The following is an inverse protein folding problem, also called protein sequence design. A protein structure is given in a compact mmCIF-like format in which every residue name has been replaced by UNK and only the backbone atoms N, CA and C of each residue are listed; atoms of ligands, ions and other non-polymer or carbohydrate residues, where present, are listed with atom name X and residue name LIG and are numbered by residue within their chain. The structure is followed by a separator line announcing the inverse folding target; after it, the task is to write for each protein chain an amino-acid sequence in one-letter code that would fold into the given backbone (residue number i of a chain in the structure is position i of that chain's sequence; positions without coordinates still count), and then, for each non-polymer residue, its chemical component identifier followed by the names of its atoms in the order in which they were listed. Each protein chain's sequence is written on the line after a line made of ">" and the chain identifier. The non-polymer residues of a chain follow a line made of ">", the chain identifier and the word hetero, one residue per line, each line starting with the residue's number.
data_IF_246835589602
#
_entry.id   IF_246835589602
#
_cell.length_a   1.000
_cell.length_b   1.000
_cell.length_c   1.000
_cell.angle_alpha   90.00
_cell.angle_beta   90.00
_cell.angle_gamma   90.00
#
_symmetry.space_group_name_H-M   'P 1'
#
loop_
_entity.id
_entity.type
_entity.pdbx_description
1 polymer ?
#
# COMPACT_ATOMS: atom_id res chain seq x y z
N UNK A 1 -9.56 -7.85 -4.64
CA UNK A 1 -8.62 -8.65 -4.81
C UNK A 1 -7.34 -8.15 -4.14
N UNK A 2 -6.68 -6.99 -4.22
CA UNK A 2 -5.62 -6.33 -3.76
C UNK A 2 -5.59 -6.80 -2.29
N UNK A 3 -6.86 -5.95 -1.31
CA UNK A 3 -6.91 -6.04 0.29
C UNK A 3 -7.02 -7.28 0.49
N UNK A 4 -7.72 -8.50 0.00
CA UNK A 4 -7.61 -10.02 0.29
C UNK A 4 -6.17 -10.02 0.52
N UNK A 5 -4.96 -9.86 -0.71
CA UNK A 5 -4.11 -10.47 -0.46
C UNK A 5 -3.04 -9.94 0.35
N UNK A 6 -3.15 -8.57 1.07
CA UNK A 6 -2.38 -7.50 1.90
C UNK A 6 -2.78 -8.40 2.91
N UNK A 7 -4.52 -8.53 2.96
CA UNK A 7 -4.64 -9.05 5.13
C UNK A 7 -3.60 -10.22 4.81
N UNK A 8 -3.99 -11.11 4.43
CA UNK A 8 -3.61 -12.47 4.57
C UNK A 8 -2.22 -12.71 4.65
N UNK A 9 -0.89 -12.05 3.75
CA UNK A 9 0.50 -11.98 3.90
C UNK A 9 0.56 -10.73 5.37
N UNK A 10 -0.20 -10.70 6.40
CA UNK A 10 0.41 -9.99 7.30
C UNK A 10 0.43 -8.41 7.17
N UNK A 11 1.02 -7.86 5.85
CA UNK A 11 1.18 -6.67 5.39
C UNK A 11 0.41 -5.25 6.16
N UNK A 12 1.57 -4.37 6.18
CA UNK A 12 1.20 -3.40 7.40
C UNK A 12 1.44 -2.26 6.63
N UNK A 13 1.00 -0.79 7.07
CA UNK A 13 1.13 0.59 7.29
C UNK A 13 0.67 0.46 5.41
N UNK A 14 1.75 0.62 4.43
CA UNK A 14 1.50 0.78 3.21
C UNK A 14 2.23 -0.16 2.21
N UNK A 15 1.92 -0.11 0.86
CA UNK A 15 2.49 -1.05 0.07
C UNK A 15 1.85 -1.11 -1.27
N UNK A 16 2.45 -1.81 -1.82
CA UNK A 16 1.96 -2.14 -3.29
C UNK A 16 0.93 -3.67 -3.64
N UNK A 17 0.18 -3.81 -4.36
CA UNK A 17 -0.23 -5.09 -5.07
C UNK A 17 -0.32 -5.16 -6.15
N UNK A 18 0.38 -5.99 -7.02
CA UNK A 18 0.64 -5.75 -8.45
C UNK A 18 -0.47 -7.01 -9.20
N UNK A 19 -1.60 -6.75 -10.19
CA UNK A 19 -2.04 -7.38 -10.52
C UNK A 19 -2.11 -7.59 -12.17
N UNK A 20 -2.19 -8.92 -12.61
CA UNK A 20 -2.47 -8.30 -14.14
C UNK A 20 -3.77 -9.06 -14.54
N UNK A 21 -4.41 -8.89 -15.76
CA UNK A 21 -5.88 -9.47 -16.06
C UNK A 21 -5.13 -10.21 -17.13
N UNK A 22 -5.97 -11.69 -16.73
CA UNK A 22 -5.98 -12.41 -17.87
C UNK A 22 -6.63 -12.56 -18.67
N UNK A 23 -6.41 -13.76 -19.67
CA UNK A 23 -7.13 -13.09 -21.14
C UNK A 23 -9.01 -13.14 -21.25
N UNK A 24 -9.47 -13.38 -19.92
CA UNK A 24 -11.29 -13.42 -19.28
C UNK A 24 -11.28 -11.73 -18.87
N UNK A 25 -10.28 -10.93 -18.72
CA UNK A 25 -10.15 -9.84 -18.59
C UNK A 25 -10.52 -9.70 -16.93
N UNK A 26 -9.83 -11.05 -16.30
CA UNK A 26 -10.24 -10.96 -14.91
C UNK A 26 -8.90 -10.60 -13.73
N UNK A 27 -8.95 -9.70 -12.96
CA UNK A 27 -7.35 -9.72 -11.96
C UNK A 27 -6.85 -10.26 -11.54
N UNK A 28 -5.70 -10.90 -11.84
CA UNK A 28 -4.90 -12.02 -10.99
C UNK A 28 -3.78 -11.39 -10.29
N UNK A 29 -3.34 -12.00 -9.52
CA UNK A 29 -2.21 -11.71 -8.53
C UNK A 29 -0.83 -12.18 -9.21
N UNK A 30 -0.13 -11.35 -8.82
CA UNK A 30 1.43 -11.41 -9.52
C UNK A 30 2.55 -11.09 -8.44
N UNK A 31 2.76 -9.94 -7.51
CA UNK A 31 3.35 -9.55 -6.74
C UNK A 31 3.16 -8.60 -5.59
N UNK A 32 3.02 -8.85 -4.40
CA UNK A 32 3.41 -7.96 -3.27
C UNK A 32 4.23 -7.32 -2.59
N UNK A 33 4.22 -5.99 -3.15
CA UNK A 33 5.77 -4.89 -2.38
C UNK A 33 5.40 -3.89 -0.91
N UNK A 34 5.33 -5.33 0.27
CA UNK A 34 5.05 -3.72 1.90
C UNK A 34 6.21 -3.01 1.59
N UNK A 35 7.09 -2.38 0.63
CA UNK A 35 8.49 -2.22 0.93
C UNK A 35 8.31 -0.80 -0.61
N UNK A 36 7.15 0.01 -0.75
CA UNK A 36 6.83 0.22 -2.11
C UNK A 36 7.67 1.35 -2.01
N UNK A 37 8.30 2.02 -3.08
CA UNK A 37 9.01 2.76 -3.12
C UNK A 37 8.20 4.55 -2.96
N UNK A 38 9.09 5.69 -2.60
CA UNK A 38 8.70 6.89 -1.66
C UNK A 38 8.78 8.05 -2.79
N UNK A 39 9.18 7.38 -4.10
CA UNK A 39 10.07 8.96 -4.82
C UNK A 39 8.52 9.56 -5.15
N UNK A 40 8.58 10.68 -4.49
CA UNK A 40 7.57 11.69 -4.75
C UNK A 40 6.96 11.65 -6.36
N UNK A 41 7.75 11.99 -6.77
CA UNK A 41 7.92 11.84 -8.59
C UNK A 41 7.66 10.85 -8.99
N UNK A 42 8.18 10.07 -8.81
CA UNK A 42 8.64 8.47 -10.01
C UNK A 42 8.05 6.96 -9.14
N UNK A 43 7.98 7.25 -8.14
CA UNK A 43 7.26 5.83 -7.71
C UNK A 43 6.09 5.62 -7.57
N UNK A 44 5.21 4.43 -7.72
CA UNK A 44 3.95 4.25 -8.25
C UNK A 44 2.93 4.68 -6.67
N UNK A 45 3.28 4.20 -5.37
CA UNK A 45 2.84 4.53 -4.23
C UNK A 45 2.40 5.94 -4.11
N UNK A 46 3.34 7.11 -4.00
CA UNK A 46 3.00 8.74 -4.16
C UNK A 46 1.95 9.07 -5.18
N UNK A 47 2.29 8.36 -6.81
CA UNK A 47 1.38 8.45 -8.01
C UNK A 47 0.29 8.28 -7.76
N UNK A 48 -0.10 6.62 -6.74
CA UNK A 48 -1.44 6.26 -7.17
C UNK A 48 -2.15 7.03 -5.71
N UNK A 49 -1.31 7.61 -4.64
CA UNK A 49 -2.23 8.47 -3.48
C UNK A 49 -2.50 9.59 -4.27
N UNK A 50 -1.86 10.73 -5.04
CA UNK A 50 -2.47 11.34 -6.07
C UNK A 50 -3.46 11.55 -6.41
N UNK A 51 -3.48 10.53 -7.13
CA UNK A 51 -4.25 10.15 -8.23
C UNK A 51 -5.96 9.48 -7.31
N UNK A 52 -6.00 9.51 -6.37
CA UNK A 52 -6.83 9.08 -5.24
C UNK A 52 -7.21 10.58 -4.18
N UNK A 53 -6.80 11.91 -4.70
CA UNK A 53 -6.57 12.88 -3.93
C UNK A 53 -5.61 12.96 -2.55
N UNK A 54 -5.16 12.35 -1.86
CA UNK A 54 -4.31 11.85 -1.50
C UNK A 54 -2.47 13.01 -1.86
N UNK A 55 -2.17 13.97 -1.04
CA UNK A 55 -0.71 14.62 -1.46
C UNK A 55 0.23 13.58 -0.56
N UNK A 56 1.32 14.30 -1.11
CA UNK A 56 2.43 13.21 -0.66
C UNK A 56 2.59 13.09 0.62
N UNK A 57 2.77 14.45 1.64
CA UNK A 57 2.71 14.70 2.54
C UNK A 57 1.49 13.87 3.81
N UNK A 58 0.88 13.77 3.25
CA UNK A 58 -0.74 12.68 3.54
C UNK A 58 -0.55 11.71 3.71
N UNK A 59 0.22 10.86 2.41
CA UNK A 59 0.87 9.56 2.79
C UNK A 59 1.43 9.30 3.79
N UNK A 60 2.66 10.27 3.75
CA UNK A 60 3.74 9.57 4.68
C UNK A 60 2.99 9.74 6.14
N UNK A 61 2.11 10.82 6.19
CA UNK A 61 1.55 10.99 7.72
C UNK A 61 0.62 9.98 8.54
N UNK A 62 -0.02 9.53 6.92
CA UNK A 62 -0.74 8.07 7.01
C UNK A 62 -0.12 6.67 7.20
N UNK A 63 1.02 6.98 6.71
CA UNK A 63 2.07 5.66 7.12
C UNK A 63 2.31 5.54 8.76
N UNK A 64 2.61 6.54 8.91
CA UNK A 64 3.70 7.07 10.19
C UNK A 64 2.29 6.78 11.52
N UNK A 65 1.09 7.39 11.10
CA UNK A 65 0.36 7.36 11.57
C UNK A 65 -0.27 5.50 12.09
N UNK A 66 -0.28 4.80 11.01
CA UNK A 66 -0.25 3.53 10.99
C UNK A 66 0.85 2.75 11.97
N UNK A 67 1.84 3.22 11.87
CA UNK A 67 2.96 2.49 12.60
C UNK A 67 2.94 2.83 14.17
N UNK A 68 2.61 4.52 14.65
CA UNK A 68 2.18 5.04 15.59
C UNK A 68 1.36 3.86 16.46
N UNK A 69 0.26 3.74 15.84
CA UNK A 69 -0.99 3.14 16.54
C UNK A 69 -0.24 1.50 16.93
N UNK A 70 0.30 0.77 15.92
CA UNK A 70 1.08 -0.36 16.13
C UNK A 70 1.85 -0.48 17.55
N UNK A 71 3.09 0.65 17.46
CA UNK A 71 3.93 0.49 18.21
C UNK A 71 3.45 1.50 19.86
N UNK A 72 2.24 1.90 19.74
CA UNK A 72 1.87 2.34 21.13
C UNK A 72 0.31 1.45 21.52
N UNK A 73 0.19 0.84 20.82
CA UNK A 73 -0.77 -0.36 21.38
C UNK A 73 0.07 -1.95 21.98
N UNK A 74 1.58 -2.03 21.93
CA UNK A 74 2.40 -2.79 22.75
C UNK A 74 2.90 -2.66 23.94
N UNK A 75 1.78 -1.89 24.90
CA UNK A 75 1.83 -2.21 26.18
C UNK A 75 0.88 -2.86 26.75
N UNK A 76 1.11 -4.37 26.73
CA UNK A 76 0.42 -5.13 27.90
C UNK A 76 1.08 -6.38 27.59
#
# INVERSE_FOLDING_TARGET
>A
LALRVWEVTASRDAGRIDLRLNEAGEPEFIEINPLAGLNLHDSDLPILARLNGMDFTGLIAAIMQAAEKRMCMKEV
#
